data_IF_179560058262
#
_entry.id   IF_179560058262
#
_cell.length_a   1.000
_cell.length_b   1.000
_cell.length_c   1.000
_cell.angle_alpha   90.00
_cell.angle_beta   90.00
_cell.angle_gamma   90.00
#
_symmetry.space_group_name_H-M   'P 1'
#
loop_
_entity.id
_entity.type
_entity.pdbx_description
1 polymer ?
#
# COMPACT_ATOMS: atom_id res chain seq x y z
N UNK A 1 -10.22 -15.11 -6.26
CA UNK A 1 -9.88 -13.96 -5.56
C UNK A 1 -8.80 -14.58 -4.21
N UNK A 2 -7.98 -13.62 -4.01
CA UNK A 2 -6.63 -14.14 -3.42
C UNK A 2 -6.72 -14.06 -2.28
N UNK A 3 -6.98 -15.52 -1.58
CA UNK A 3 -7.06 -15.51 -0.17
C UNK A 3 -6.17 -14.58 0.89
N UNK A 4 -7.37 -13.91 1.29
CA UNK A 4 -6.94 -12.60 2.61
C UNK A 4 -6.98 -11.44 2.16
N UNK A 5 -7.49 -11.09 0.92
CA UNK A 5 -7.86 -9.81 0.04
C UNK A 5 -8.92 -9.37 -0.34
N UNK A 6 -9.49 -8.36 -0.28
CA UNK A 6 -10.91 -8.31 -0.93
C UNK A 6 -10.70 -6.81 -1.51
N UNK A 7 -11.18 -6.56 -2.84
CA UNK A 7 -11.11 -5.45 -3.86
C UNK A 7 -12.15 -5.07 -3.90
N UNK A 8 -12.36 -3.35 -3.70
CA UNK A 8 -13.71 -2.67 -3.78
C UNK A 8 -13.11 -1.98 -5.10
N UNK A 9 -14.01 -2.00 -6.07
CA UNK A 9 -14.45 -0.95 -6.96
C UNK A 9 -14.98 0.25 -5.78
N UNK A 10 -14.51 1.84 -5.94
CA UNK A 10 -15.29 2.42 -5.13
C UNK A 10 -16.77 2.62 -6.19
N UNK A 11 -17.59 2.13 -5.68
CA UNK A 11 -18.94 2.55 -5.69
C UNK A 11 -19.03 4.02 -5.90
N UNK A 12 -19.72 4.95 -6.79
CA UNK A 12 -20.67 5.91 -6.59
C UNK A 12 -21.36 5.77 -5.31
N UNK A 13 -21.34 5.49 -4.27
CA UNK A 13 -22.11 5.67 -3.10
C UNK A 13 -22.19 6.51 -2.34
N UNK A 14 -22.36 7.85 -2.32
CA UNK A 14 -22.48 9.07 -1.94
C UNK A 14 -22.59 9.22 -0.21
N UNK A 15 -22.35 8.00 0.63
CA UNK A 15 -21.84 8.12 1.90
C UNK A 15 -21.15 8.07 2.85
N UNK A 16 -19.45 7.86 2.29
CA UNK A 16 -17.97 7.87 2.96
C UNK A 16 -17.23 8.73 1.85
N UNK A 17 -17.69 9.84 1.84
CA UNK A 17 -16.78 10.69 0.64
C UNK A 17 -15.66 12.05 1.41
N UNK A 18 -15.14 11.35 1.72
CA UNK A 18 -13.59 11.72 2.36
C UNK A 18 -12.86 11.93 0.84
N UNK A 19 -12.05 13.37 0.57
CA UNK A 19 -11.59 13.01 -1.05
C UNK A 19 -10.90 11.82 -1.72
N UNK A 20 -11.93 11.71 -2.67
CA UNK A 20 -11.12 10.13 -2.70
C UNK A 20 -10.14 10.76 -3.81
N UNK A 21 -8.91 10.29 -3.83
CA UNK A 21 -7.21 10.62 -4.29
C UNK A 21 -7.12 10.16 -5.67
N UNK A 22 -7.12 10.80 -6.60
CA UNK A 22 -7.32 10.78 -8.40
C UNK A 22 -5.83 10.94 -8.88
N UNK A 23 -4.97 10.33 -9.28
CA UNK A 23 -3.50 10.29 -10.35
C UNK A 23 -3.84 11.77 -10.98
N UNK A 24 -2.75 11.83 -11.66
CA UNK A 24 -2.51 13.06 -12.89
C UNK A 24 -3.87 12.76 -14.32
N UNK A 25 -3.79 11.68 -14.44
CA UNK A 25 -4.82 11.04 -15.15
C UNK A 25 -6.63 10.69 -14.87
N UNK A 26 -6.67 11.05 -13.72
CA UNK A 26 -8.09 11.21 -13.50
C UNK A 26 -8.75 9.95 -12.93
N UNK A 27 -7.34 8.93 -12.94
CA UNK A 27 -7.62 7.32 -12.26
C UNK A 27 -7.78 7.55 -10.64
N UNK A 28 -8.96 7.09 -10.01
CA UNK A 28 -9.13 6.71 -8.88
C UNK A 28 -8.27 6.27 -8.00
N UNK A 29 -7.64 5.96 -6.79
CA UNK A 29 -7.01 5.32 -6.19
C UNK A 29 -7.68 4.20 -5.14
N UNK A 30 -7.58 2.91 -5.85
CA UNK A 30 -8.08 1.60 -5.63
C UNK A 30 -7.82 1.40 -3.87
N UNK A 31 -8.78 0.75 -3.45
CA UNK A 31 -9.14 0.30 -2.00
C UNK A 31 -9.14 -1.19 -2.32
N UNK A 32 -7.81 -1.60 -1.36
CA UNK A 32 -8.21 -3.07 -1.10
C UNK A 32 -8.15 -3.67 0.76
N UNK A 33 -8.94 -4.46 0.55
CA UNK A 33 -9.27 -4.45 2.34
C UNK A 33 -8.42 -5.80 2.66
N UNK A 34 -7.50 -5.78 4.00
CA UNK A 34 -6.55 -6.94 4.27
C UNK A 34 -7.65 -8.06 5.10
N UNK A 35 -8.35 -9.26 4.75
CA UNK A 35 -9.16 -9.59 5.67
C UNK A 35 -8.51 -10.07 6.89
N UNK A 36 -7.70 -10.27 6.88
CA UNK A 36 -6.46 -10.88 8.49
C UNK A 36 -6.61 -9.67 8.97
N UNK A 37 -6.02 -8.57 8.70
CA UNK A 37 -5.39 -7.23 9.88
C UNK A 37 -6.87 -6.58 9.62
N UNK A 38 -7.49 -6.82 9.19
CA UNK A 38 -9.26 -5.55 8.88
C UNK A 38 -8.73 -4.54 8.21
N UNK A 39 -7.34 -4.22 7.56
CA UNK A 39 -6.97 -2.92 7.19
C UNK A 39 -7.28 -2.59 6.28
N UNK A 40 -7.68 -1.83 5.73
CA UNK A 40 -7.69 -1.20 4.49
C UNK A 40 -6.64 -0.49 3.87
N UNK A 41 -6.06 -0.09 2.76
CA UNK A 41 -5.16 0.43 2.40
C UNK A 41 -5.30 1.59 2.21
N UNK A 42 -4.44 2.54 3.12
CA UNK A 42 -4.67 3.69 3.70
C UNK A 42 -4.04 4.20 2.35
N UNK A 43 -5.30 5.72 1.92
CA UNK A 43 -4.69 6.71 1.19
C UNK A 43 -4.10 7.47 1.64
N UNK A 44 -2.64 8.14 0.36
CA UNK A 44 -2.10 8.38 0.81
C UNK A 44 -2.31 10.45 1.65
N UNK A 45 -1.69 10.93 2.28
CA UNK A 45 -2.64 11.90 3.69
C UNK A 45 -3.02 13.23 2.65
N UNK A 46 -2.10 12.87 1.56
CA UNK A 46 -1.73 14.18 0.43
C UNK A 46 -1.64 14.31 -0.84
N UNK A 47 -2.12 15.29 -1.60
CA UNK A 47 -1.94 14.66 -3.38
C UNK A 47 -0.65 15.17 -3.74
N UNK A 48 0.17 16.21 -3.00
CA UNK A 48 1.31 16.82 -3.27
C UNK A 48 2.37 16.83 -2.64
N UNK A 49 3.04 15.91 -2.93
CA UNK A 49 4.17 14.88 -1.97
C UNK A 49 5.39 15.78 -3.17
N UNK A 50 6.65 16.29 -3.06
CA UNK A 50 7.28 16.88 -3.81
C UNK A 50 8.39 15.44 -4.06
N UNK A 51 9.31 15.17 -4.93
CA UNK A 51 10.10 14.03 -5.17
C UNK A 51 11.24 14.41 -4.17
N UNK A 52 11.97 13.42 -3.52
CA UNK A 52 13.12 13.13 -2.34
C UNK A 52 14.29 12.86 -3.64
N UNK A 53 15.60 13.22 -3.27
CA UNK A 53 16.39 12.99 -3.75
C UNK A 53 17.14 11.20 -3.35
N UNK A 54 17.71 10.49 -4.26
CA UNK A 54 17.90 8.72 -4.11
C UNK A 54 18.91 8.70 -2.20
N UNK A 55 19.60 9.54 -2.28
CA UNK A 55 20.14 9.45 -0.85
C UNK A 55 19.64 9.38 0.44
N UNK A 56 18.57 10.25 0.28
CA UNK A 56 16.77 10.92 1.35
C UNK A 56 16.42 9.63 1.32
N UNK A 57 16.23 8.82 0.00
CA UNK A 57 15.37 7.59 0.78
C UNK A 57 15.34 6.59 1.56
N UNK A 58 14.69 6.09 2.48
CA UNK A 58 15.13 5.27 3.11
C UNK A 58 15.42 3.74 2.62
N UNK A 59 16.68 3.02 2.70
CA UNK A 59 16.79 1.66 2.39
C UNK A 59 15.49 0.68 2.31
N UNK A 60 15.43 -0.19 1.04
CA UNK A 60 14.30 -1.00 1.60
C UNK A 60 14.99 -2.97 0.77
N UNK A 61 15.11 -3.36 1.31
CA UNK A 61 15.44 -4.19 1.37
C UNK A 61 15.00 -5.93 2.20
N UNK A 62 15.75 -6.96 1.87
CA UNK A 62 14.96 -8.17 2.39
C UNK A 62 15.21 -8.32 3.82
N UNK A 63 16.24 -7.73 4.80
CA UNK A 63 16.10 -7.82 6.26
C UNK A 63 15.11 -6.69 6.62
N UNK A 64 15.05 -5.31 5.86
CA UNK A 64 13.63 -4.66 6.82
C UNK A 64 12.50 -5.56 6.04
N UNK A 65 12.29 -5.98 4.67
CA UNK A 65 11.11 -6.94 4.58
C UNK A 65 10.74 -7.68 5.67
N UNK A 66 11.62 -8.88 5.85
CA UNK A 66 11.98 -9.70 7.24
C UNK A 66 11.23 -9.53 8.37
N UNK A 67 11.50 -7.78 8.64
CA UNK A 67 11.43 -7.38 10.06
C UNK A 67 9.71 -6.92 10.09
N UNK A 68 9.40 -6.44 8.72
CA UNK A 68 8.10 -5.89 8.56
C UNK A 68 7.29 -7.16 8.84
N UNK A 69 7.57 -8.21 8.45
CA UNK A 69 6.65 -9.63 8.33
C UNK A 69 6.36 -9.66 9.88
N UNK A 70 7.90 -10.14 10.33
CA UNK A 70 7.88 -10.09 12.16
C UNK A 70 6.73 -9.38 12.79
N UNK A 71 7.14 -8.06 12.65
CA UNK A 71 6.27 -7.53 13.23
C UNK A 71 4.42 -7.34 12.38
N UNK A 72 4.63 -7.63 11.31
CA UNK A 72 3.01 -7.88 10.95
C UNK A 72 2.56 -8.78 11.83
N UNK A 73 3.29 -10.37 11.90
CA UNK A 73 2.48 -11.59 13.08
C UNK A 73 2.78 -11.27 13.93
N UNK A 74 3.76 -10.67 14.42
CA UNK A 74 3.13 -10.25 16.52
C UNK A 74 2.15 -9.15 16.64
N UNK A 75 1.57 -8.24 15.48
CA UNK A 75 0.43 -7.36 15.70
C UNK A 75 -0.68 -8.16 15.26
N UNK A 76 -1.06 -8.86 14.27
CA UNK A 76 -2.02 -9.34 13.87
C UNK A 76 -2.41 -11.11 14.36
N UNK A 77 -1.19 -11.84 14.37
CA UNK A 77 -1.28 -13.38 14.41
C UNK A 77 -0.63 -13.81 12.62
N UNK A 78 -0.13 -15.06 12.49
CA UNK A 78 0.41 -15.95 11.55
C UNK A 78 -0.71 -15.86 10.36
N UNK A 79 -0.96 -14.93 9.55
CA UNK A 79 -1.82 -15.58 8.56
C UNK A 79 -1.69 -16.73 7.91
N UNK A 80 -0.76 -17.20 7.86
CA UNK A 80 -0.02 -18.44 7.03
C UNK A 80 -0.29 -18.28 5.58
N UNK A 81 -0.07 -17.12 5.06
CA UNK A 81 0.04 -16.83 3.50
C UNK A 81 1.70 -17.53 3.08
N UNK A 82 1.52 -17.55 1.93
CA UNK A 82 2.95 -17.64 1.33
C UNK A 82 3.54 -15.92 0.78
N UNK A 83 4.70 -15.59 1.80
CA UNK A 83 4.71 -13.87 1.88
C UNK A 83 5.84 -13.82 0.36
N UNK A 84 5.89 -14.73 -0.38
CA UNK A 84 6.62 -14.61 -1.30
C UNK A 84 5.88 -14.34 -2.57
N UNK A 85 4.80 -14.98 -2.53
CA UNK A 85 3.26 -13.85 -3.18
C UNK A 85 3.42 -12.70 -3.01
N UNK A 86 3.82 -12.15 -2.08
CA UNK A 86 3.39 -10.59 -1.60
C UNK A 86 4.21 -9.54 -1.73
N UNK A 87 4.05 -8.39 -2.17
CA UNK A 87 4.65 -7.22 -1.78
C UNK A 87 4.40 -6.29 -0.58
N UNK A 88 5.31 -5.93 0.24
CA UNK A 88 4.84 -5.08 0.65
C UNK A 88 5.32 -3.30 0.33
N UNK A 89 4.06 -3.21 0.21
CA UNK A 89 3.61 -1.92 -0.41
C UNK A 89 4.01 -0.15 0.72
N UNK A 90 4.64 1.03 -0.10
CA UNK A 90 4.47 1.98 0.99
C UNK A 90 3.87 2.48 0.46
N UNK A 91 2.50 3.08 1.55
CA UNK A 91 1.67 3.97 1.44
C UNK A 91 1.95 5.31 0.60
N UNK A 92 2.73 5.83 1.37
CA UNK A 92 3.64 7.42 1.02
C UNK A 92 4.50 6.06 0.07
N UNK A 93 5.22 6.80 -1.10
CA UNK A 93 6.37 5.87 -1.80
C UNK A 93 7.52 6.57 -0.92
N UNK A 94 8.58 5.76 -1.08
CA UNK A 94 9.84 6.46 -0.95
C UNK A 94 10.52 7.43 -1.39
N UNK A 95 10.49 7.12 -2.85
CA UNK A 95 10.32 8.48 -3.77
C UNK A 95 10.26 9.74 -3.48
N UNK A 96 8.93 10.01 -2.56
CA UNK A 96 7.84 10.73 -2.33
C UNK A 96 8.03 11.12 -0.79
N UNK A 97 9.15 10.52 0.10
CA UNK A 97 9.37 10.96 1.30
C UNK A 97 8.96 9.70 2.45
N UNK A 98 8.20 8.36 1.93
CA UNK A 98 8.00 7.81 2.68
C UNK A 98 8.77 6.85 3.53
N UNK A 99 8.58 6.43 4.64
CA UNK A 99 9.53 5.98 5.30
C UNK A 99 8.95 4.64 6.05
N UNK A 100 10.00 3.49 6.14
CA UNK A 100 9.87 2.16 6.62
C UNK A 100 8.86 1.58 7.93
N UNK A 101 8.49 2.87 8.74
CA UNK A 101 7.60 2.57 9.57
C UNK A 101 6.14 1.61 9.17
N UNK A 102 5.88 1.09 10.38
CA UNK A 102 4.13 0.11 10.26
C UNK A 102 3.55 0.48 9.86
N UNK A 103 3.07 1.63 9.98
CA UNK A 103 1.43 1.92 9.78
C UNK A 103 2.09 2.77 8.04
N UNK A 104 2.99 3.12 7.66
CA UNK A 104 3.18 3.70 6.28
C UNK A 104 3.31 2.22 5.09
N UNK A 105 3.34 0.92 5.74
CA UNK A 105 4.11 -0.19 5.13
C UNK A 105 2.36 -0.90 4.90
N UNK A 106 2.53 -1.88 3.97
CA UNK A 106 0.75 -2.21 3.68
C UNK A 106 1.49 -4.37 2.58
N UNK A 107 0.72 -4.82 3.36
CA UNK A 107 1.30 -6.42 2.53
C UNK A 107 0.10 -6.17 1.33
N UNK A 108 0.57 -6.83 0.29
CA UNK A 108 -0.38 -6.49 -1.11
C UNK A 108 0.22 -7.70 -2.00
N UNK A 109 -1.06 -8.26 -2.71
CA UNK A 109 -0.56 -9.68 -3.72
C UNK A 109 0.20 -8.45 -4.61
N UNK A 110 1.42 -9.36 -5.31
CA UNK A 110 2.39 -8.99 -6.18
C UNK A 110 1.80 -8.29 -7.49
N UNK A 111 0.76 -8.86 -8.07
CA UNK A 111 0.10 -8.77 -9.57
C UNK A 111 -0.74 -7.26 -9.08
N UNK A 112 -1.18 -7.35 -8.28
CA UNK A 112 -2.06 -6.19 -7.57
C UNK A 112 -1.35 -4.80 -7.44
N UNK A 113 -0.05 -5.14 -6.54
CA UNK A 113 1.08 -4.17 -6.49
C UNK A 113 1.55 -3.07 -8.03
N UNK A 114 2.16 -4.46 -8.33
CA UNK A 114 3.15 -4.23 -9.75
C UNK A 114 1.99 -2.98 -11.03
N UNK A 115 0.34 -4.34 -11.24
CA UNK A 115 0.06 -3.92 -12.27
C UNK A 115 -1.39 -2.09 -11.75
N UNK A 116 -1.40 -2.09 -10.72
CA UNK A 116 -2.35 -1.09 -10.53
C UNK A 116 -2.06 -0.51 -10.25
N UNK A 117 -1.08 -0.51 -8.50
CA UNK A 117 -0.84 0.40 -7.36
C UNK A 117 0.53 1.26 -7.59
N UNK A 118 1.88 0.62 -8.43
CA UNK A 118 2.87 1.16 -8.74
C UNK A 118 2.27 2.07 -10.08
N UNK A 119 1.50 1.63 -11.16
CA UNK A 119 1.28 2.50 -12.14
C UNK A 119 0.30 3.57 -11.78
N UNK A 120 -0.80 3.95 -10.84
CA UNK A 120 -1.31 4.82 -10.25
C UNK A 120 0.10 5.51 -9.64
N UNK A 121 0.96 5.49 -8.53
CA UNK A 121 1.98 6.22 -8.58
C UNK A 121 2.74 7.27 -9.57
N UNK A 122 3.04 6.19 -10.68
CA UNK A 122 3.53 6.79 -11.53
C UNK A 122 3.19 7.74 -12.31
N UNK A 123 1.85 8.16 -12.47
CA UNK A 123 1.10 8.59 -12.90
C UNK A 123 0.60 10.18 -12.02
N UNK A 124 1.20 10.00 -10.89
CA UNK A 124 0.78 11.13 -10.32
C UNK A 124 1.66 12.20 -9.78
#
# INVERSE_FOLDING_TARGET
>A
MTVGWAGGGISNSADQVGPVLANKRAKLYQLFKNNHSGKVLPFPARADYKTVPLEDRVPWNNTLRGKYIKDYINTYGDPKWDWSALDIHHVRPRERGGQNNFANLYPIPRDIHQQIVTPWWVNY
#
